data_IF_376438777187
#
_entry.id   IF_376438777187
#
_cell.length_a   1.000
_cell.length_b   1.000
_cell.length_c   1.000
_cell.angle_alpha   90.00
_cell.angle_beta   90.00
_cell.angle_gamma   90.00
#
_symmetry.space_group_name_H-M   'P 1'
#
loop_
_entity.id
_entity.type
_entity.pdbx_description
1 polymer ?
#
# COMPACT_ATOMS: atom_id res chain seq x y z
N UNK A 1 -12.13 6.42 40.92
CA UNK A 1 -11.07 6.43 39.87
C UNK A 1 -10.71 7.72 39.34
N UNK A 2 -9.59 8.11 39.63
CA UNK A 2 -8.63 9.17 39.69
C UNK A 2 -8.52 9.69 37.86
N UNK A 3 -9.15 10.99 37.18
CA UNK A 3 -8.76 11.35 36.08
C UNK A 3 -7.25 12.15 36.60
N UNK A 4 -6.37 11.50 37.34
CA UNK A 4 -5.07 11.60 37.41
C UNK A 4 -4.03 10.76 37.43
N UNK A 5 -4.74 9.67 37.16
CA UNK A 5 -4.22 8.33 37.06
C UNK A 5 -4.48 7.98 35.25
N UNK A 6 -5.19 8.64 35.09
CA UNK A 6 -5.55 8.50 33.57
C UNK A 6 -4.35 9.56 32.87
N UNK A 7 -4.30 10.52 33.53
CA UNK A 7 -3.36 11.20 33.07
C UNK A 7 -1.90 10.92 32.96
N UNK A 8 -1.29 10.12 34.09
CA UNK A 8 -0.07 9.45 34.09
C UNK A 8 -0.27 8.69 33.13
N UNK A 9 -1.02 7.30 32.99
CA UNK A 9 -1.37 6.68 32.28
C UNK A 9 -1.00 6.97 30.67
N UNK A 10 -2.08 7.99 30.18
CA UNK A 10 -1.53 8.60 29.11
C UNK A 10 -0.06 9.20 28.62
N UNK A 11 0.56 9.85 29.75
CA UNK A 11 2.14 9.91 29.46
C UNK A 11 3.01 9.20 29.90
N UNK A 12 3.10 8.12 30.44
CA UNK A 12 3.22 6.87 29.79
C UNK A 12 3.52 6.25 28.74
N UNK A 13 2.01 6.10 28.29
CA UNK A 13 1.45 5.84 26.85
C UNK A 13 2.33 6.30 25.70
N UNK A 14 2.78 7.59 25.58
CA UNK A 14 3.15 8.31 25.13
C UNK A 14 4.87 8.55 25.19
N UNK A 15 4.98 8.37 26.00
CA UNK A 15 6.66 8.25 26.13
C UNK A 15 7.32 6.26 25.62
N UNK A 16 6.01 5.85 25.86
CA UNK A 16 6.43 4.19 25.08
C UNK A 16 6.40 3.70 23.81
N UNK A 17 5.55 4.98 23.14
CA UNK A 17 5.43 5.35 21.71
C UNK A 17 6.25 5.82 20.69
N UNK A 18 7.22 6.70 21.91
CA UNK A 18 8.36 7.55 20.97
C UNK A 18 9.45 6.57 21.08
N UNK A 19 9.75 5.55 22.39
CA UNK A 19 11.03 4.82 22.29
C UNK A 19 10.27 3.57 21.53
N UNK A 20 9.42 3.14 20.79
CA UNK A 20 9.14 1.68 20.05
C UNK A 20 8.03 2.98 19.23
N UNK A 21 8.32 3.24 17.92
CA UNK A 21 7.65 3.76 16.97
C UNK A 21 7.35 2.52 16.29
N UNK A 22 5.68 2.34 16.05
CA UNK A 22 5.60 1.12 15.37
C UNK A 22 6.60 0.90 13.99
N UNK A 23 7.23 -0.15 14.23
CA UNK A 23 8.09 -0.42 13.24
C UNK A 23 7.54 -0.12 11.86
N UNK A 24 7.37 0.53 10.91
CA UNK A 24 6.82 0.50 9.62
C UNK A 24 7.51 -0.42 8.93
N UNK A 25 7.32 -1.74 9.18
CA UNK A 25 8.08 -2.59 8.55
C UNK A 25 7.59 -3.14 6.89
N UNK A 26 6.23 -2.06 6.55
CA UNK A 26 5.99 -2.14 4.94
C UNK A 26 7.19 -1.03 4.47
N UNK A 27 7.90 0.22 5.22
CA UNK A 27 8.84 0.65 4.36
C UNK A 27 10.04 0.66 4.02
N UNK A 28 10.23 -0.68 4.17
CA UNK A 28 12.05 -1.09 4.04
C UNK A 28 12.37 -2.06 4.07
N UNK A 29 11.46 -2.98 3.32
CA UNK A 29 12.01 -4.02 2.63
C UNK A 29 12.28 -3.16 0.95
N UNK A 30 13.55 -3.04 1.46
CA UNK A 30 14.11 -3.11 0.17
C UNK A 30 14.08 -3.93 -1.10
N UNK A 31 12.86 -4.29 -1.64
CA UNK A 31 12.94 -5.18 -2.55
C UNK A 31 14.22 -5.25 -4.14
N UNK A 32 15.12 -5.63 -2.99
CA UNK A 32 16.20 -6.42 -4.18
C UNK A 32 15.49 -6.94 -5.52
N UNK A 33 14.82 -6.44 -5.88
CA UNK A 33 14.43 -6.29 -7.25
C UNK A 33 15.42 -5.98 -8.37
N UNK A 34 15.78 -7.42 -9.19
CA UNK A 34 16.66 -7.40 -10.19
C UNK A 34 17.02 -6.32 -10.93
N UNK A 35 17.86 -5.32 -11.35
CA UNK A 35 17.47 -3.84 -12.08
C UNK A 35 16.84 -4.09 -13.37
N UNK A 36 16.10 -3.27 -14.00
CA UNK A 36 15.07 -3.84 -14.77
C UNK A 36 15.88 -3.67 -16.05
N UNK A 37 15.62 -4.99 -16.84
CA UNK A 37 16.59 -4.60 -17.91
C UNK A 37 15.87 -3.66 -19.11
N UNK A 38 16.60 -3.38 -20.35
CA UNK A 38 16.69 -2.70 -20.71
C UNK A 38 15.38 -2.47 -21.59
N UNK A 39 14.85 -3.43 -21.97
CA UNK A 39 13.34 -3.94 -22.48
C UNK A 39 11.87 -3.35 -21.66
N UNK A 40 12.74 -3.73 -20.01
CA UNK A 40 11.82 -3.23 -19.05
C UNK A 40 11.61 -1.93 -19.02
N UNK A 41 12.74 -0.80 -18.88
CA UNK A 41 13.05 0.52 -18.81
C UNK A 41 12.96 0.76 -19.97
N UNK A 42 12.62 0.27 -21.20
CA UNK A 42 11.63 0.90 -22.10
C UNK A 42 10.41 0.97 -22.45
N UNK A 43 9.33 0.19 -22.01
CA UNK A 43 8.50 -0.31 -21.90
C UNK A 43 7.65 0.49 -20.40
N UNK A 44 8.14 0.74 -19.57
CA UNK A 44 7.97 1.46 -18.74
C UNK A 44 8.22 3.13 -19.18
N UNK A 45 8.98 3.41 -19.71
CA UNK A 45 9.06 4.80 -20.29
C UNK A 45 7.77 5.28 -21.55
N UNK A 46 7.57 3.84 -22.00
CA UNK A 46 6.71 4.05 -23.29
C UNK A 46 5.02 4.07 -22.20
N UNK A 47 5.45 3.48 -21.38
CA UNK A 47 3.98 3.00 -20.56
C UNK A 47 3.45 4.78 -20.13
N UNK A 48 4.87 5.67 -19.55
CA UNK A 48 5.04 6.67 -18.77
C UNK A 48 4.55 7.89 -19.88
N UNK A 49 5.02 7.97 -20.80
CA UNK A 49 5.04 8.96 -22.12
C UNK A 49 3.15 8.91 -22.59
N UNK A 50 3.14 7.56 -23.13
CA UNK A 50 2.06 6.83 -23.59
C UNK A 50 0.41 7.56 -22.05
N UNK A 51 0.75 7.92 -21.13
CA UNK A 51 -0.18 7.48 -20.31
C UNK A 51 -0.70 8.78 -19.90
N UNK A 52 0.32 10.16 -20.48
CA UNK A 52 0.20 10.96 -20.12
C UNK A 52 -0.85 12.12 -20.94
N UNK A 53 -1.75 12.97 -20.36
CA UNK A 53 -2.25 13.86 -21.08
C UNK A 53 -1.84 14.67 -22.03
N UNK A 54 -0.36 15.19 -21.97
CA UNK A 54 0.06 15.90 -22.84
C UNK A 54 0.50 15.60 -24.15
N UNK A 55 0.95 14.08 -23.93
CA UNK A 55 1.22 13.01 -25.20
C UNK A 55 -0.24 12.94 -25.86
N UNK A 56 -1.33 12.79 -25.48
CA UNK A 56 -2.65 12.34 -26.25
C UNK A 56 -2.75 14.15 -26.79
N UNK A 57 -2.75 14.77 -26.23
CA UNK A 57 -2.61 17.09 -26.88
C UNK A 57 -1.61 16.68 -27.99
N UNK A 58 -0.85 16.40 -27.83
CA UNK A 58 0.28 16.32 -28.91
C UNK A 58 0.28 15.71 -30.23
N UNK A 59 -0.23 14.43 -29.49
CA UNK A 59 -0.65 13.50 -30.90
C UNK A 59 -1.93 13.90 -31.87
N UNK A 60 -2.94 14.41 -30.98
CA UNK A 60 -4.16 14.85 -31.71
C UNK A 60 -3.69 16.16 -32.11
N UNK A 61 -2.94 16.74 -31.70
CA UNK A 61 -2.23 18.30 -32.84
C UNK A 61 -1.83 17.96 -33.93
N UNK A 62 -1.26 16.61 -34.05
CA UNK A 62 -0.33 16.27 -35.13
C UNK A 62 -1.29 15.46 -36.41
N UNK A 63 -1.87 14.72 -35.75
CA UNK A 63 -3.06 13.97 -36.67
C UNK A 63 -3.88 15.42 -37.36
N UNK A 64 -4.37 16.19 -36.30
CA UNK A 64 -5.42 17.42 -36.99
C UNK A 64 -4.29 18.39 -37.99
N UNK A 65 -3.24 18.44 -37.54
CA UNK A 65 -2.15 19.13 -38.64
C UNK A 65 -1.51 18.85 -40.18
N UNK A 66 -1.79 17.18 -39.41
CA UNK A 66 -1.38 16.24 -40.67
C UNK A 66 -2.46 16.24 -41.59
N UNK A 67 -3.60 15.93 -41.64
CA UNK A 67 -5.12 16.37 -42.25
C UNK A 67 -5.47 17.40 -42.73
N UNK A 68 -4.97 18.54 -41.87
CA UNK A 68 -4.93 20.27 -42.40
C UNK A 68 -4.67 20.07 -43.90
N UNK A 69 -3.42 19.74 -43.47
CA UNK A 69 -2.13 20.30 -44.27
C UNK A 69 -2.40 19.33 -45.69
N UNK A 70 -2.78 18.20 -45.69
CA UNK A 70 -2.84 17.10 -47.00
C UNK A 70 -4.20 18.09 -47.92
N UNK A 71 -5.30 18.26 -47.03
CA UNK A 71 -6.36 18.59 -47.31
C UNK A 71 -6.01 20.25 -48.15
N UNK A 72 -5.22 20.93 -47.64
CA UNK A 72 -4.57 22.03 -48.16
C UNK A 72 -3.65 22.00 -49.38
N UNK A 73 -2.79 21.08 -49.33
CA UNK A 73 -2.11 20.58 -50.68
C UNK A 73 -3.11 20.36 -51.86
N UNK A 74 -4.18 19.33 -51.74
CA UNK A 74 -5.27 19.01 -52.37
C UNK A 74 -4.66 18.25 -53.42
N UNK A 75 -3.88 18.40 -54.91
CA UNK A 75 -3.57 17.93 -55.88
C UNK A 75 -2.49 17.19 -56.00
N UNK A 76 -1.49 18.27 -54.89
CA UNK A 76 -0.21 17.57 -54.52
C UNK A 76 -0.33 17.10 -53.27
N UNK A 77 -1.26 16.77 -52.73
CA UNK A 77 -1.61 16.00 -51.31
C UNK A 77 -0.64 14.72 -51.42
N UNK A 78 0.76 14.57 -49.94
CA UNK A 78 1.44 13.63 -49.96
C UNK A 78 0.61 12.38 -49.48
N UNK A 79 -0.74 12.47 -48.49
CA UNK A 79 -1.52 11.48 -48.23
C UNK A 79 -3.12 11.88 -48.58
N UNK A 80 -3.37 11.22 -50.01
CA UNK A 80 -4.89 11.75 -50.65
C UNK A 80 -6.00 11.07 -49.38
N UNK A 81 -7.33 11.60 -49.69
CA UNK A 81 -8.18 10.75 -48.87
C UNK A 81 -8.62 9.16 -49.68
N UNK A 82 -8.23 8.20 -48.77
CA UNK A 82 -8.49 8.05 -47.12
C UNK A 82 -7.43 7.84 -46.15
N UNK A 83 -5.75 8.99 -46.57
CA UNK A 83 -4.91 8.92 -45.74
C UNK A 83 -4.60 7.65 -45.76
N UNK A 84 -3.73 6.97 -46.65
CA UNK A 84 -2.87 5.31 -46.09
C UNK A 84 -2.57 5.33 -45.26
N UNK A 85 -1.39 6.36 -45.75
CA UNK A 85 -0.04 6.48 -44.36
C UNK A 85 -0.31 6.52 -42.92
N UNK A 86 -1.38 7.49 -43.11
CA UNK A 86 -1.18 8.03 -41.53
C UNK A 86 -2.26 7.04 -40.73
N UNK A 87 -3.18 5.94 -41.93
CA UNK A 87 -3.98 4.82 -41.07
C UNK A 87 -2.97 3.72 -40.72
N UNK A 88 -1.84 3.51 -41.88
CA UNK A 88 -0.53 2.96 -41.70
C UNK A 88 0.44 2.95 -40.16
N UNK A 89 0.14 3.88 -40.58
CA UNK A 89 1.21 4.39 -38.95
C UNK A 89 0.77 4.23 -37.76
N UNK A 90 -1.03 4.73 -37.69
CA UNK A 90 -1.97 4.60 -36.58
C UNK A 90 -1.81 3.01 -36.30
N UNK A 91 -1.91 2.04 -36.88
CA UNK A 91 -2.08 0.78 -36.60
C UNK A 91 -0.99 0.25 -36.48
N UNK A 92 0.61 0.49 -37.13
CA UNK A 92 1.67 0.32 -36.53
C UNK A 92 2.01 0.68 -34.79
N UNK A 93 1.71 1.90 -34.83
CA UNK A 93 1.57 2.43 -33.55
C UNK A 93 0.95 2.04 -32.44
N UNK A 94 -0.38 1.42 -32.87
CA UNK A 94 -1.08 0.87 -31.77
C UNK A 94 -0.51 -0.45 -31.42
N UNK A 95 -0.29 -1.59 -32.68
CA UNK A 95 0.35 -2.84 -32.53
C UNK A 95 1.54 -3.04 -31.58
N UNK A 96 2.31 -2.21 -32.03
CA UNK A 96 3.52 -1.61 -30.77
C UNK A 96 3.28 -1.36 -29.32
N UNK A 97 2.14 -0.51 -29.32
CA UNK A 97 1.86 -0.16 -27.68
C UNK A 97 1.15 -1.15 -27.08
N UNK A 98 0.04 -1.88 -27.56
CA UNK A 98 -0.38 -2.75 -26.46
C UNK A 98 0.66 -3.40 -25.70
N UNK A 99 1.14 -4.50 -26.10
CA UNK A 99 2.44 -4.96 -26.09
C UNK A 99 3.65 -4.25 -24.88
N UNK A 100 3.78 -3.37 -25.30
CA UNK A 100 4.64 -2.05 -24.20
C UNK A 100 3.44 -1.95 -23.06
N UNK A 101 2.51 -1.56 -23.10
CA UNK A 101 1.56 -1.58 -22.15
C UNK A 101 1.43 -2.68 -21.16
N UNK A 102 1.33 -3.91 -21.86
CA UNK A 102 1.16 -5.16 -20.85
C UNK A 102 2.46 -5.48 -20.54
N UNK A 103 3.51 -5.43 -20.79
CA UNK A 103 4.92 -5.78 -20.21
C UNK A 103 5.03 -4.98 -18.96
N UNK A 104 4.55 -3.27 -18.79
CA UNK A 104 4.71 -2.67 -17.69
C UNK A 104 3.55 -2.71 -16.61
N UNK A 105 2.28 -3.18 -16.79
CA UNK A 105 0.93 -3.53 -16.90
C UNK A 105 1.64 -4.99 -15.47
N UNK A 106 2.23 -6.14 -16.54
CA UNK A 106 2.91 -7.53 -15.96
C UNK A 106 3.44 -7.17 -14.72
N UNK A 107 4.78 -6.08 -15.44
CA UNK A 107 5.69 -5.57 -14.19
C UNK A 107 4.88 -4.83 -12.98
N UNK A 108 4.46 -4.32 -13.14
CA UNK A 108 3.70 -3.03 -11.83
C UNK A 108 2.65 -4.72 -11.05
N UNK A 109 1.98 -5.03 -12.09
CA UNK A 109 1.06 -6.32 -11.05
C UNK A 109 2.02 -7.29 -10.10
N UNK A 110 3.37 -7.79 -10.85
CA UNK A 110 3.77 -8.42 -9.89
C UNK A 110 4.44 -8.14 -9.07
N UNK A 111 5.09 -6.49 -8.38
CA UNK A 111 4.92 -5.69 -7.71
C UNK A 111 4.08 -6.08 -6.97
N UNK A 112 3.10 -5.50 -7.02
CA UNK A 112 1.58 -5.17 -6.61
C UNK A 112 1.48 -6.35 -5.37
N UNK A 113 1.47 -7.72 -5.76
CA UNK A 113 1.06 -9.24 -5.18
C UNK A 113 2.79 -9.66 -4.58
N UNK A 114 3.91 -8.92 -4.57
CA UNK A 114 4.31 -8.54 -3.79
C UNK A 114 4.40 -8.32 -2.70
N UNK A 115 4.09 -6.94 -2.56
CA UNK A 115 3.79 -5.80 -1.75
C UNK A 115 2.24 -6.79 -0.76
N UNK A 116 1.77 -7.05 -1.56
CA UNK A 116 0.24 -7.60 -0.91
C UNK A 116 0.57 -8.84 -0.05
N UNK A 117 1.66 -9.82 -0.53
CA UNK A 117 2.18 -10.98 0.15
C UNK A 117 2.73 -10.66 1.17
N UNK A 118 3.92 -9.92 0.84
CA UNK A 118 4.23 -8.83 2.41
C UNK A 118 3.52 -8.37 3.66
N UNK A 119 2.29 -7.70 3.18
CA UNK A 119 1.48 -6.99 3.78
C UNK A 119 0.68 -8.04 4.83
N UNK A 120 0.33 -9.19 3.93
CA UNK A 120 0.13 -10.26 4.58
C UNK A 120 0.63 -10.96 5.92
N UNK A 121 2.12 -11.07 5.33
CA UNK A 121 2.39 -11.77 6.59
C UNK A 121 2.78 -10.67 7.85
N UNK A 122 2.60 -9.46 7.65
CA UNK A 122 3.04 -8.64 8.47
C UNK A 122 1.51 -8.55 9.43
N UNK A 123 0.66 -8.80 8.49
CA UNK A 123 -1.10 -8.81 9.46
C UNK A 123 -1.20 -9.95 10.14
N UNK A 124 -0.58 -11.38 9.75
CA UNK A 124 -0.59 -12.41 10.58
C UNK A 124 0.06 -12.43 11.33
N UNK A 125 1.60 -11.77 11.36
CA UNK A 125 2.16 -11.84 12.54
C UNK A 125 1.83 -10.80 14.05
N UNK A 126 0.82 -9.52 13.38
CA UNK A 126 0.28 -8.68 14.12
C UNK A 126 -0.83 -9.75 15.16
N UNK A 127 -1.71 -10.06 14.04
CA UNK A 127 -2.46 -10.97 14.82
C UNK A 127 -2.03 -12.53 15.73
N UNK A 128 -1.26 -12.35 15.58
CA UNK A 128 -0.85 -13.56 16.57
C UNK A 128 0.10 -12.64 17.78
N UNK A 129 0.56 -12.07 17.77
CA UNK A 129 1.11 -10.80 18.91
C UNK A 129 -0.15 -10.30 19.72
N UNK A 130 -1.60 -10.17 18.72
CA UNK A 130 -2.60 -9.53 19.50
C UNK A 130 -3.04 -10.89 20.27
N UNK A 131 -3.31 -11.81 19.82
CA UNK A 131 -3.75 -13.05 20.99
C UNK A 131 -2.63 -13.25 22.08
N UNK A 132 -1.08 -13.36 22.01
CA UNK A 132 -0.37 -14.02 22.97
C UNK A 132 -0.63 -12.34 23.92
N UNK A 133 -1.11 -11.37 23.43
CA UNK A 133 -1.35 -10.02 24.66
C UNK A 133 -2.86 -10.50 24.99
N UNK A 134 -3.59 -10.75 24.44
CA UNK A 134 -4.65 -11.38 25.28
C UNK A 134 -4.79 -12.41 26.29
N UNK A 135 -4.07 -13.67 26.30
CA UNK A 135 -3.58 -14.74 27.06
C UNK A 135 -3.03 -14.13 28.14
N UNK A 136 -1.65 -13.05 27.94
CA UNK A 136 -0.90 -12.40 28.75
C UNK A 136 -2.15 -11.73 30.01
N UNK A 137 -3.27 -11.06 29.05
CA UNK A 137 -3.81 -10.18 29.93
C UNK A 137 -5.10 -11.27 31.17
N UNK A 138 -5.58 -12.11 30.56
CA UNK A 138 -6.00 -13.31 31.16
C UNK A 138 -5.66 -13.63 32.53
N UNK A 139 -4.24 -14.19 31.68
CA UNK A 139 -3.33 -14.81 33.09
C UNK A 139 -2.94 -13.69 34.13
N UNK A 140 -2.85 -12.77 33.91
CA UNK A 140 -2.58 -11.66 34.61
C UNK A 140 -3.88 -10.88 35.42
N UNK A 141 -5.22 -10.78 34.31
CA UNK A 141 -6.39 -10.77 35.70
C UNK A 141 -6.82 -11.94 36.28
N UNK A 142 -6.19 -12.93 36.36
CA UNK A 142 -6.49 -14.46 37.14
C UNK A 142 -5.95 -14.42 38.15
N UNK A 143 -4.97 -13.37 38.16
CA UNK A 143 -3.77 -13.81 39.29
C UNK A 143 -4.19 -12.85 39.70
N UNK A 144 -4.51 -11.56 39.60
CA UNK A 144 -4.71 -10.19 40.59
C UNK A 144 -6.48 -10.97 40.69
N UNK A 145 -7.66 -11.38 40.72
CA UNK A 145 -8.41 -12.40 40.96
C UNK A 145 -8.51 -13.29 42.22
N UNK A 146 -7.51 -13.79 42.01
CA UNK A 146 -7.56 -14.90 43.17
C UNK A 146 -6.92 -13.80 44.07
N UNK A 147 -5.99 -13.31 43.72
CA UNK A 147 -5.35 -12.53 45.42
C UNK A 147 -6.47 -11.54 46.13
N UNK A 148 -7.09 -11.16 44.88
CA UNK A 148 -8.60 -10.22 45.58
C UNK A 148 -9.19 -10.99 46.79
N UNK A 149 -9.81 -12.28 46.00
CA UNK A 149 -10.91 -13.20 46.63
C UNK A 149 -9.45 -13.75 47.87
N UNK A 150 -8.26 -13.96 47.67
CA UNK A 150 -7.62 -14.14 48.89
C UNK A 150 -7.94 -12.94 50.02
N UNK A 151 -7.47 -12.17 49.82
CA UNK A 151 -7.05 -10.47 50.87
C UNK A 151 -8.94 -10.41 51.15
N UNK A 152 -10.07 -10.55 50.42
CA UNK A 152 -11.47 -10.54 51.24
C UNK A 152 -11.64 -11.74 52.22
N UNK A 153 -11.19 -12.90 51.67
CA UNK A 153 -11.07 -14.16 52.72
C UNK A 153 -10.23 -14.17 53.74
N UNK A 154 -8.97 -13.55 53.75
CA UNK A 154 -8.76 -12.87 54.88
C UNK A 154 -8.95 -12.25 56.43
N UNK A 155 -9.60 -10.84 55.01
CA UNK A 155 -10.28 -9.96 56.28
C UNK A 155 -11.51 -10.51 56.87
N UNK A 156 -12.52 -11.46 55.95
CA UNK A 156 -13.08 -12.52 56.20
C UNK A 156 -12.89 -13.15 57.69
N UNK A 157 -12.33 -13.56 57.75
CA UNK A 157 -11.82 -14.83 59.05
C UNK A 157 -11.36 -14.09 60.43
N UNK A 158 -11.05 -12.97 60.12
CA UNK A 158 -10.21 -11.73 60.76
C UNK A 158 -11.31 -11.00 61.85
N UNK A 159 -12.45 -10.65 61.00
CA UNK A 159 -13.35 -10.07 61.19
C UNK A 159 -14.17 -11.18 62.26
N UNK A 160 -14.75 -12.65 62.03
CA UNK A 160 -15.43 -14.10 62.88
C UNK A 160 -14.41 -13.94 63.74
N UNK A 161 -13.04 -13.86 63.91
CA UNK A 161 -12.44 -13.95 65.02
C UNK A 161 -12.50 -13.10 66.23
N UNK A 162 -12.60 -11.77 65.79
CA UNK A 162 -12.85 -10.54 66.51
C UNK A 162 -14.38 -10.62 67.05
N UNK A 163 -15.64 -11.02 66.72
CA UNK A 163 -16.77 -11.37 67.24
C UNK A 163 -16.86 -12.83 67.93
N UNK A 164 -16.09 -13.21 68.18
CA UNK A 164 -16.42 -14.66 68.69
C UNK A 164 -15.06 -14.20 70.24
N UNK A 165 -14.64 -13.23 69.95
CA UNK A 165 -14.41 -12.83 71.51
C UNK A 165 -15.15 -12.23 72.39
#
# INVERSE_FOLDING_TARGET
MDLHQLALLREHRRTHRHKHPPRVIAAAEHFDLPPPTRGQRLADLVARTIGSWRFILLQSSAIVLWIGGNVLAGHNAWDPYPFILLNLLLSFQAAYTAPAIMMSQNRQSELDRKHAESDYEVNVKAELEIELLHEKIDLLKEQELQALTQAVRELSTQLQALQTR
#
